data_IF_601700714881
#
_entry.id   IF_601700714881
#
_cell.length_a   1.000
_cell.length_b   1.000
_cell.length_c   1.000
_cell.angle_alpha   90.00
_cell.angle_beta   90.00
_cell.angle_gamma   90.00
#
_symmetry.space_group_name_H-M   'P 1'
#
loop_
_entity.id
_entity.type
_entity.pdbx_description
1 polymer ?
#
# COMPACT_ATOMS: atom_id res chain seq x y z
N UNK A 1 8.38 -37.25 -42.04
CA UNK A 1 9.61 -38.97 -41.32
C UNK A 1 10.83 -38.09 -40.79
N UNK A 2 11.30 -36.88 -40.68
CA UNK A 2 12.75 -36.34 -40.95
C UNK A 2 13.32 -35.13 -40.09
N UNK A 3 12.09 -34.90 -38.85
CA UNK A 3 12.19 -34.35 -37.85
C UNK A 3 12.95 -35.20 -36.16
N UNK A 4 13.04 -36.36 -36.26
CA UNK A 4 13.13 -36.99 -34.89
C UNK A 4 14.75 -37.39 -34.47
N UNK A 5 15.65 -37.33 -36.27
CA UNK A 5 16.65 -37.80 -35.65
C UNK A 5 17.70 -36.54 -35.55
N UNK A 6 17.32 -35.52 -35.85
CA UNK A 6 18.27 -34.28 -35.30
C UNK A 6 18.48 -34.10 -33.55
N UNK A 7 17.02 -33.89 -32.88
CA UNK A 7 16.84 -33.82 -31.33
C UNK A 7 17.86 -34.70 -30.75
N UNK A 8 18.63 -36.11 -31.23
CA UNK A 8 18.81 -37.15 -30.18
C UNK A 8 20.28 -37.03 -30.67
N UNK A 9 20.65 -36.89 -31.99
CA UNK A 9 22.36 -36.31 -32.38
C UNK A 9 22.36 -35.28 -31.29
N UNK A 10 21.72 -33.94 -31.00
CA UNK A 10 22.40 -33.12 -30.22
C UNK A 10 22.39 -33.15 -28.71
N UNK A 11 21.42 -33.91 -28.10
CA UNK A 11 22.02 -34.39 -26.82
C UNK A 11 22.82 -35.81 -26.69
N UNK A 12 23.22 -36.41 -27.63
CA UNK A 12 24.39 -37.32 -27.45
C UNK A 12 25.60 -36.35 -27.28
N UNK A 13 25.50 -34.65 -28.09
CA UNK A 13 26.90 -34.39 -28.59
C UNK A 13 27.19 -33.66 -27.22
N UNK A 14 25.58 -32.93 -26.34
CA UNK A 14 26.06 -32.18 -25.34
C UNK A 14 26.20 -33.17 -23.80
N UNK A 15 26.15 -34.52 -23.64
CA UNK A 15 26.79 -35.34 -22.80
C UNK A 15 28.07 -36.16 -23.55
N UNK A 16 28.51 -35.83 -24.29
CA UNK A 16 30.04 -36.20 -24.30
C UNK A 16 30.81 -35.07 -24.48
N UNK A 17 30.19 -33.60 -24.32
CA UNK A 17 30.83 -32.68 -23.82
C UNK A 17 30.97 -32.09 -22.27
N UNK A 18 30.58 -33.02 -21.82
CA UNK A 18 30.53 -32.85 -20.17
C UNK A 18 31.25 -34.30 -19.33
N UNK A 19 31.97 -35.03 -20.15
CA UNK A 19 33.14 -35.42 -19.88
C UNK A 19 34.72 -34.50 -20.03
N UNK A 20 34.63 -33.96 -20.93
CA UNK A 20 35.40 -32.30 -21.00
C UNK A 20 36.00 -31.75 -20.09
N UNK A 21 35.49 -31.04 -18.66
CA UNK A 21 35.56 -30.59 -18.01
C UNK A 21 36.69 -30.43 -17.70
N UNK A 22 37.68 -29.28 -17.47
CA UNK A 22 38.98 -29.25 -16.90
C UNK A 22 39.45 -29.74 -15.63
N UNK A 23 37.77 -29.65 -14.69
CA UNK A 23 38.27 -30.65 -13.54
C UNK A 23 38.53 -32.14 -13.42
N UNK A 24 38.07 -32.57 -14.23
CA UNK A 24 37.90 -34.08 -14.35
C UNK A 24 39.57 -34.65 -14.88
N UNK A 25 40.22 -33.97 -15.62
CA UNK A 25 41.83 -34.11 -15.90
C UNK A 25 42.66 -34.42 -14.47
N UNK A 26 43.60 -35.88 -14.91
CA UNK A 26 44.39 -36.54 -14.23
C UNK A 26 45.25 -35.15 -13.57
N UNK A 27 45.23 -34.36 -14.56
CA UNK A 27 46.74 -33.15 -13.84
C UNK A 27 45.65 -32.17 -12.44
N UNK A 28 44.55 -32.43 -12.09
CA UNK A 28 44.08 -31.72 -11.02
C UNK A 28 43.89 -32.92 -9.50
N UNK A 29 44.06 -34.26 -10.11
CA UNK A 29 44.00 -35.26 -9.17
C UNK A 29 44.20 -34.74 -7.68
N UNK A 30 44.67 -33.39 -7.47
CA UNK A 30 45.38 -32.83 -6.33
C UNK A 30 43.55 -32.25 -5.19
N UNK A 31 42.78 -31.91 -6.21
CA UNK A 31 41.49 -31.22 -5.66
C UNK A 31 40.56 -32.85 -5.02
N UNK A 32 40.68 -33.23 -3.48
CA UNK A 32 39.77 -33.54 -2.97
C UNK A 32 38.43 -33.54 -3.12
N UNK A 33 37.34 -33.39 -3.88
CA UNK A 33 35.61 -32.69 -3.52
C UNK A 33 35.31 -33.11 -2.02
N UNK A 34 35.28 -32.94 -1.05
CA UNK A 34 34.88 -33.17 -0.08
C UNK A 34 33.38 -33.11 -0.03
N UNK A 35 32.83 -34.46 -0.20
CA UNK A 35 31.10 -34.53 0.32
C UNK A 35 30.47 -33.52 1.11
N UNK A 36 30.13 -32.32 0.23
CA UNK A 36 29.02 -31.30 0.98
C UNK A 36 28.48 -31.85 2.23
N UNK A 37 28.50 -31.10 2.95
CA UNK A 37 27.92 -31.51 4.96
C UNK A 37 26.55 -31.27 4.69
N UNK A 38 26.13 -32.01 4.54
CA UNK A 38 24.42 -32.51 4.58
C UNK A 38 23.84 -31.42 4.94
N UNK A 39 22.58 -30.65 4.17
CA UNK A 39 22.20 -29.14 4.22
C UNK A 39 21.21 -29.83 5.80
N UNK A 40 21.14 -28.81 6.55
CA UNK A 40 20.34 -29.20 7.93
C UNK A 40 19.20 -29.47 7.07
N UNK A 41 18.05 -29.78 7.75
CA UNK A 41 16.96 -30.25 7.16
C UNK A 41 16.34 -28.73 7.09
N UNK A 42 15.52 -28.03 6.04
CA UNK A 42 14.58 -26.66 6.15
C UNK A 42 13.72 -26.47 7.12
N UNK A 43 13.27 -27.42 8.25
CA UNK A 43 12.63 -27.32 8.97
C UNK A 43 13.39 -27.98 10.46
N UNK A 44 13.43 -27.07 11.32
CA UNK A 44 13.92 -27.00 12.71
C UNK A 44 12.99 -28.70 12.98
N UNK A 45 13.94 -29.74 13.35
CA UNK A 45 12.85 -31.42 13.49
C UNK A 45 12.47 -31.00 14.89
N UNK A 46 13.31 -30.22 16.05
CA UNK A 46 12.67 -29.88 17.25
C UNK A 46 11.68 -28.96 17.13
N UNK A 47 10.79 -28.68 16.34
CA UNK A 47 9.62 -27.22 15.93
C UNK A 47 8.76 -28.33 17.07
N UNK A 48 8.42 -28.50 18.36
CA UNK A 48 7.02 -28.60 18.18
C UNK A 48 5.61 -27.86 17.42
N UNK A 49 4.81 -28.61 17.55
CA UNK A 49 3.51 -28.12 16.74
C UNK A 49 2.85 -27.12 17.76
N UNK A 50 3.24 -26.06 17.44
CA UNK A 50 2.25 -24.69 18.44
C UNK A 50 1.16 -25.25 18.16
N UNK A 51 0.69 -25.85 19.49
CA UNK A 51 -0.85 -25.82 19.59
C UNK A 51 -1.72 -24.43 19.01
N UNK A 52 -2.21 -24.84 17.91
CA UNK A 52 -3.24 -23.82 17.52
C UNK A 52 -3.90 -23.10 18.26
N UNK A 53 -3.19 -21.82 18.96
CA UNK A 53 -4.49 -20.73 20.25
C UNK A 53 -5.82 -20.70 19.34
N UNK A 54 -6.31 -20.83 20.59
CA UNK A 54 -8.29 -20.76 19.93
C UNK A 54 -8.72 -19.88 19.29
N UNK A 55 -9.38 -20.01 18.24
CA UNK A 55 -10.12 -19.05 16.92
C UNK A 55 -10.55 -17.89 18.22
N UNK A 56 -10.44 -16.59 18.02
CA UNK A 56 -10.01 -15.64 19.07
C UNK A 56 -11.93 -15.14 18.50
N UNK A 57 -13.07 -13.99 19.16
CA UNK A 57 -14.49 -14.43 19.03
C UNK A 57 -14.72 -13.02 18.51
N UNK A 58 -15.44 -12.55 17.93
CA UNK A 58 -15.58 -10.98 17.62
C UNK A 58 -15.75 -10.34 19.14
N UNK A 59 -16.06 -10.53 20.51
CA UNK A 59 -16.10 -9.70 21.47
C UNK A 59 -14.56 -9.60 22.19
N UNK A 60 -13.64 -10.89 21.67
CA UNK A 60 -12.30 -10.82 21.92
C UNK A 60 -11.74 -9.78 21.27
N UNK A 61 -11.74 -9.10 19.78
CA UNK A 61 -11.12 -8.75 19.39
C UNK A 61 -11.53 -7.29 19.39
N UNK A 62 -13.04 -7.33 20.04
CA UNK A 62 -13.35 -5.52 20.32
C UNK A 62 -12.58 -5.10 21.44
N UNK A 63 -12.76 -6.10 22.70
CA UNK A 63 -12.13 -5.50 23.81
C UNK A 63 -11.10 -5.43 23.66
N UNK A 64 -10.15 -6.08 22.99
CA UNK A 64 -8.24 -5.86 22.72
C UNK A 64 -8.04 -4.60 21.98
N UNK A 65 -9.04 -4.40 20.95
CA UNK A 65 -8.69 -3.03 19.93
C UNK A 65 -8.90 -2.14 21.39
N UNK A 66 -10.34 -1.72 21.86
CA UNK A 66 -10.32 -1.01 22.65
C UNK A 66 -9.22 -0.73 23.98
N UNK A 67 -8.85 -1.70 24.40
CA UNK A 67 -7.88 -1.70 25.60
C UNK A 67 -6.65 -1.58 24.96
N UNK A 68 -6.71 -1.23 23.54
CA UNK A 68 -5.02 -0.74 23.05
C UNK A 68 -4.05 -1.92 22.79
N UNK A 69 -4.37 -2.99 22.83
CA UNK A 69 -3.82 -4.27 22.40
C UNK A 69 -3.31 -4.22 21.64
N UNK A 70 -1.63 -4.56 20.81
CA UNK A 70 -1.24 -4.10 19.44
C UNK A 70 -0.93 -5.43 18.76
N UNK A 71 -1.26 -6.80 19.92
CA UNK A 71 -1.26 -7.97 19.39
C UNK A 71 -2.32 -8.24 18.95
N UNK A 72 -3.42 -7.81 19.44
CA UNK A 72 -5.25 -8.11 18.95
C UNK A 72 -5.46 -7.15 17.68
N UNK A 73 -4.69 -6.01 17.40
CA UNK A 73 -5.32 -4.91 16.52
C UNK A 73 -4.59 -5.63 15.20
N UNK A 74 -3.29 -6.27 15.51
CA UNK A 74 -2.66 -6.89 14.51
C UNK A 74 -2.94 -8.14 13.54
N UNK A 75 -3.66 -8.63 14.76
CA UNK A 75 -4.58 -10.01 14.02
C UNK A 75 -6.01 -9.85 13.98
N UNK A 76 -6.78 -8.35 14.30
CA UNK A 76 -7.55 -7.69 13.38
C UNK A 76 -7.79 -7.30 12.13
N UNK A 77 -6.36 -6.50 11.99
CA UNK A 77 -5.92 -6.27 10.56
C UNK A 77 -5.59 -7.23 10.10
N UNK A 78 -5.03 -8.25 10.07
CA UNK A 78 -4.78 -9.87 9.18
C UNK A 78 -6.29 -10.32 8.88
N UNK A 79 -7.07 -10.12 9.83
CA UNK A 79 -8.43 -10.76 9.14
C UNK A 79 -9.18 -9.81 8.48
N UNK A 80 -9.16 -8.45 8.32
CA UNK A 80 -9.92 -7.79 7.96
C UNK A 80 -9.26 -7.90 6.15
N UNK A 81 -7.88 -8.14 6.11
CA UNK A 81 -6.88 -8.36 4.71
C UNK A 81 -7.19 -9.72 4.63
N UNK A 82 -7.64 -10.39 5.13
CA UNK A 82 -8.12 -11.93 4.73
C UNK A 82 -9.35 -11.86 3.45
N UNK A 83 -8.96 -12.63 2.51
CA UNK A 83 -9.63 -13.43 1.34
C UNK A 83 -11.34 -14.64 1.34
N UNK A 84 -10.52 -14.84 2.87
CA UNK A 84 -12.12 -15.94 3.28
C UNK A 84 -13.07 -15.83 3.93
N UNK A 85 -13.94 -16.01 3.44
CA UNK A 85 -15.34 -15.77 3.46
C UNK A 85 -15.83 -15.60 4.95
N UNK A 86 -15.76 -16.45 5.78
CA UNK A 86 -15.26 -16.84 7.66
C UNK A 86 -14.61 -15.02 8.28
N UNK A 87 -13.34 -15.30 7.85
CA UNK A 87 -12.69 -13.90 8.00
C UNK A 87 -13.43 -12.40 7.98
N UNK A 88 -14.08 -12.01 6.36
CA UNK A 88 -14.60 -11.07 5.86
C UNK A 88 -15.63 -10.76 6.78
N UNK A 89 -16.69 -11.84 7.56
CA UNK A 89 -17.69 -11.56 8.27
C UNK A 89 -17.48 -11.93 9.39
N UNK A 90 -16.34 -12.17 10.12
CA UNK A 90 -16.08 -11.84 11.43
C UNK A 90 -15.78 -10.11 11.31
N UNK A 91 -14.68 -9.78 10.41
CA UNK A 91 -14.05 -8.67 10.38
C UNK A 91 -14.89 -7.51 10.44
N UNK A 92 -16.23 -7.75 9.58
CA UNK A 92 -17.32 -7.06 9.10
C UNK A 92 -18.02 -6.54 10.73
N UNK A 93 -18.31 -7.81 11.53
CA UNK A 93 -18.67 -7.27 12.93
C UNK A 93 -17.58 -6.82 13.73
N UNK A 94 -16.24 -7.07 13.72
CA UNK A 94 -15.42 -5.97 14.23
C UNK A 94 -16.00 -4.80 14.30
N UNK A 95 -15.54 -4.98 12.83
CA UNK A 95 -15.45 -2.81 12.27
C UNK A 95 -16.50 -2.47 12.73
N UNK A 96 -18.22 -3.16 12.56
CA UNK A 96 -19.28 -2.68 12.84
C UNK A 96 -19.15 -1.64 14.72
N UNK A 97 -18.96 -2.86 15.33
CA UNK A 97 -18.87 -2.44 16.75
C UNK A 97 -17.60 -1.86 17.18
N UNK A 98 -16.64 -1.56 16.38
CA UNK A 98 -15.41 -0.50 16.92
C UNK A 98 -15.77 1.09 16.36
N UNK A 99 -16.51 1.21 15.25
CA UNK A 99 -16.93 2.41 14.76
C UNK A 99 -17.62 3.31 15.55
N UNK A 100 -18.29 3.47 16.64
CA UNK A 100 -18.46 4.53 17.41
C UNK A 100 -17.16 5.28 18.14
N UNK A 101 -16.36 4.45 18.16
CA UNK A 101 -14.60 4.64 18.69
C UNK A 101 -13.89 5.40 18.06
N UNK A 102 -14.50 5.68 16.50
CA UNK A 102 -13.21 5.97 15.47
C UNK A 102 -13.61 7.20 14.85
N UNK A 103 -13.25 7.67 14.26
CA UNK A 103 -13.51 9.21 13.47
C UNK A 103 -12.73 10.74 14.47
N UNK A 104 -11.48 10.13 15.13
CA UNK A 104 -11.07 10.95 15.99
C UNK A 104 -9.58 11.45 15.57
N UNK A 105 -9.07 10.51 14.53
CA UNK A 105 -7.62 11.00 14.45
C UNK A 105 -8.04 12.04 12.74
N UNK A 106 -6.13 12.54 12.78
CA UNK A 106 -6.07 13.47 11.75
C UNK A 106 -5.50 12.47 10.92
N UNK A 107 -6.05 12.07 9.72
CA UNK A 107 -5.62 11.58 8.47
C UNK A 107 -4.92 11.92 7.60
N UNK A 108 -3.13 11.51 7.37
CA UNK A 108 -2.41 12.58 6.16
C UNK A 108 -2.14 11.08 5.11
N UNK A 109 -2.37 11.61 4.01
CA UNK A 109 -1.72 11.12 3.21
C UNK A 109 -0.27 11.43 2.26
N UNK A 110 0.61 10.70 2.15
CA UNK A 110 1.86 11.35 2.13
C UNK A 110 2.25 10.23 0.72
N UNK A 111 2.36 11.23 -0.24
CA UNK A 111 2.87 10.92 -1.64
C UNK A 111 4.27 11.39 -2.29
N UNK A 112 4.86 11.05 -3.13
CA UNK A 112 5.61 11.74 -3.78
C UNK A 112 6.73 11.01 -4.90
N UNK A 113 7.55 11.63 -5.40
CA UNK A 113 8.00 10.31 -6.43
C UNK A 113 9.07 9.61 -5.68
N UNK A 114 9.53 8.28 -6.51
CA UNK A 114 10.64 7.51 -6.03
C UNK A 114 11.78 8.21 -5.68
N UNK A 115 12.04 7.95 -4.29
CA UNK A 115 13.49 8.33 -3.37
C UNK A 115 13.39 9.72 -3.12
N UNK A 116 12.32 10.30 -3.16
CA UNK A 116 11.20 11.50 -2.45
C UNK A 116 12.06 11.40 -0.99
N UNK A 117 12.55 9.79 -0.21
CA UNK A 117 12.90 9.69 0.88
C UNK A 117 11.07 9.77 1.84
N UNK A 118 10.10 9.39 1.32
CA UNK A 118 9.18 9.74 2.24
C UNK A 118 9.15 8.98 3.48
N UNK A 119 9.66 7.55 3.51
CA UNK A 119 10.03 6.23 4.59
C UNK A 119 10.84 7.12 5.82
N UNK A 120 11.81 8.01 4.89
CA UNK A 120 12.87 8.34 6.22
C UNK A 120 11.98 9.90 6.38
N UNK A 121 11.22 10.34 5.93
CA UNK A 121 10.56 11.85 6.47
C UNK A 121 9.39 11.24 7.05
N UNK A 122 8.78 10.32 7.13
CA UNK A 122 7.56 9.18 8.14
C UNK A 122 8.11 8.76 9.32
N UNK A 123 9.65 8.55 9.04
CA UNK A 123 10.39 8.03 10.27
C UNK A 123 10.48 8.87 11.63
N UNK A 124 11.16 10.15 10.75
CA UNK A 124 11.93 11.58 11.26
C UNK A 124 10.09 12.22 11.93
N UNK A 125 9.37 12.27 11.60
CA UNK A 125 7.87 13.34 11.63
C UNK A 125 7.25 12.27 12.55
N UNK A 126 7.38 10.87 12.18
CA UNK A 126 6.81 10.09 13.16
C UNK A 126 7.09 9.95 14.62
N UNK A 127 8.34 9.95 14.80
CA UNK A 127 9.26 10.38 15.91
C UNK A 127 8.95 11.47 17.06
N UNK A 128 8.64 12.55 16.17
CA UNK A 128 8.88 13.90 16.22
C UNK A 128 7.37 13.32 17.26
N UNK A 129 6.20 13.04 16.73
CA UNK A 129 4.89 13.20 17.22
C UNK A 129 4.77 11.99 18.40
N UNK A 130 5.70 10.97 17.89
CA UNK A 130 5.54 10.01 19.19
C UNK A 130 6.27 10.86 20.48
N UNK A 131 7.22 11.33 20.26
CA UNK A 131 7.95 12.24 21.62
C UNK A 131 7.10 13.26 21.80
N UNK A 132 6.50 13.83 20.98
CA UNK A 132 5.25 14.58 21.80
C UNK A 132 4.04 14.18 22.43
N UNK A 133 3.88 13.12 22.50
CA UNK A 133 2.73 12.10 23.30
C UNK A 133 1.57 11.90 22.05
N UNK A 134 1.83 11.85 21.19
CA UNK A 134 0.70 11.22 19.76
C UNK A 134 0.54 9.75 19.80
N UNK A 135 -0.25 9.32 19.52
CA UNK A 135 -0.28 7.72 19.28
C UNK A 135 -0.26 7.27 17.66
N UNK A 136 0.55 7.49 16.98
CA UNK A 136 0.42 6.85 15.44
C UNK A 136 0.63 5.45 14.65
N UNK A 137 -0.31 6.10 13.73
CA UNK A 137 -0.32 4.40 12.94
C UNK A 137 -0.03 4.96 11.36
N UNK A 138 0.90 3.94 10.82
CA UNK A 138 1.82 3.97 9.45
C UNK A 138 1.08 2.95 8.66
N UNK A 139 0.48 3.19 7.60
CA UNK A 139 -0.37 2.46 6.98
C UNK A 139 0.21 2.50 5.29
N UNK A 140 1.01 1.37 4.40
CA UNK A 140 1.86 1.72 3.68
C UNK A 140 1.05 0.90 2.18
N UNK A 141 0.43 1.51 1.05
CA UNK A 141 -0.02 0.74 0.07
C UNK A 141 0.86 1.03 -0.51
N UNK A 142 1.19 -0.48 -1.10
CA UNK A 142 1.99 -0.72 -2.61
C UNK A 142 1.06 -1.78 -3.32
N UNK A 143 0.93 -1.55 -4.24
CA UNK A 143 -0.29 -1.87 -5.71
C UNK A 143 1.08 -2.82 -5.86
N UNK A 144 2.64 -3.13 -6.09
CA UNK A 144 3.80 -3.43 -6.50
C UNK A 144 3.65 -5.07 -6.02
N UNK A 145 3.33 -5.41 -4.45
CA UNK A 145 3.54 -6.27 -3.88
C UNK A 145 3.06 -7.87 -4.27
N UNK A 146 2.35 -7.71 -5.60
CA UNK A 146 1.82 -9.25 -5.25
C UNK A 146 3.39 -10.17 -6.06
N UNK A 147 4.39 -9.30 -6.77
CA UNK A 147 5.63 -10.36 -7.50
C UNK A 147 6.34 -10.34 -6.38
N UNK A 148 6.46 -9.93 -5.07
CA UNK A 148 7.61 -10.01 -4.09
C UNK A 148 7.32 -10.37 -2.49
N UNK A 149 6.91 -11.17 -2.57
CA UNK A 149 6.11 -12.14 -1.03
C UNK A 149 7.62 -11.06 0.48
N UNK A 150 8.37 -10.59 -0.14
CA UNK A 150 9.59 -10.00 0.64
C UNK A 150 9.48 -8.52 0.77
N UNK A 151 8.14 -7.60 0.21
CA UNK A 151 8.51 -6.21 1.21
C UNK A 151 7.45 -5.76 2.49
N UNK A 152 6.97 -6.59 3.27
CA UNK A 152 6.69 -6.47 4.52
C UNK A 152 7.26 -6.25 5.43
N UNK A 153 8.84 -6.72 5.06
CA UNK A 153 10.25 -6.39 5.83
C UNK A 153 10.97 -5.15 5.88
N UNK A 154 10.96 -4.99 4.20
CA UNK A 154 11.72 -3.45 3.97
C UNK A 154 11.25 -2.58 4.04
N UNK A 155 10.05 -2.53 4.21
CA UNK A 155 8.97 -1.09 4.55
C UNK A 155 9.62 -0.67 6.55
N UNK A 156 9.13 -2.00 7.23
CA UNK A 156 9.85 -1.93 8.38
C UNK A 156 11.46 -1.15 8.80
N UNK A 157 12.11 -1.79 7.70
CA UNK A 157 13.42 -1.53 8.11
C UNK A 157 14.34 -0.31 7.29
N UNK A 158 12.72 0.12 6.75
CA UNK A 158 13.26 2.06 6.14
C UNK A 158 12.62 3.00 7.67
N UNK A 159 11.92 2.22 8.49
CA UNK A 159 11.55 3.56 9.71
C UNK A 159 12.03 3.01 11.17
N UNK A 160 13.43 2.81 10.96
CA UNK A 160 14.24 1.96 12.05
C UNK A 160 13.71 2.41 13.75
N UNK A 161 13.92 3.60 14.04
CA UNK A 161 13.10 4.14 15.15
C UNK A 161 12.02 4.26 15.47
N UNK A 162 11.11 4.68 14.30
CA UNK A 162 9.66 4.51 14.62
C UNK A 162 8.69 3.05 14.48
N UNK A 163 9.70 2.15 14.10
CA UNK A 163 9.14 0.83 14.09
C UNK A 163 9.52 0.24 15.22
N UNK A 164 9.91 0.63 16.55
CA UNK A 164 10.34 -0.11 17.77
C UNK A 164 9.50 0.64 18.43
N UNK A 165 9.22 1.88 18.47
CA UNK A 165 8.61 3.14 19.27
C UNK A 165 7.40 2.20 20.13
N UNK A 166 6.67 2.61 21.09
CA UNK A 166 6.02 1.93 21.96
C UNK A 166 4.42 2.80 21.45
N UNK A 167 4.18 4.05 20.97
CA UNK A 167 2.86 4.44 20.74
C UNK A 167 2.94 4.41 19.15
N UNK A 168 3.61 3.68 17.87
CA UNK A 168 3.59 3.68 16.95
C UNK A 168 3.18 2.32 16.46
N UNK A 169 2.15 1.99 15.38
CA UNK A 169 1.90 0.95 14.82
C UNK A 169 1.84 0.67 13.79
N UNK A 170 3.00 -0.07 12.38
CA UNK A 170 3.57 0.31 11.52
C UNK A 170 2.98 -1.46 11.08
N UNK A 171 2.17 -0.70 9.66
CA UNK A 171 1.41 -2.34 8.87
C UNK A 171 1.54 -1.66 7.30
N UNK A 172 2.67 -2.52 6.90
CA UNK A 172 2.60 -2.78 5.33
C UNK A 172 1.55 -3.32 4.72
N UNK A 173 0.80 -2.90 4.24
CA UNK A 173 -1.18 -3.70 3.34
C UNK A 173 -0.12 -4.67 2.53
N UNK A 174 -0.24 -5.81 2.57
CA UNK A 174 -0.27 -6.66 1.25
C UNK A 174 -1.33 -6.00 0.11
N UNK A 175 -0.84 -5.62 -0.99
CA UNK A 175 -1.58 -5.45 -2.40
C UNK A 175 -1.76 -6.67 -2.93
N UNK A 176 -2.71 -8.04 -2.34
CA UNK A 176 -3.54 -8.97 -3.16
C UNK A 176 -5.01 -8.44 -3.36
N UNK A 177 -4.66 -8.21 -5.10
CA UNK A 177 -6.08 -8.06 -5.69
C UNK A 177 -5.86 -6.41 -6.07
N UNK A 178 -7.05 -6.10 -6.71
CA UNK A 178 -7.50 -4.50 -7.36
C UNK A 178 -7.15 -3.46 -6.34
N UNK A 179 -6.82 -2.38 -6.91
CA UNK A 179 -6.47 -1.03 -5.94
C UNK A 179 -7.85 -0.82 -5.17
N UNK A 180 -8.73 -1.31 -5.72
CA UNK A 180 -10.21 -0.78 -5.18
C UNK A 180 -10.40 -1.42 -3.67
N UNK A 181 -9.70 -2.82 -3.80
CA UNK A 181 -9.64 -3.73 -3.02
C UNK A 181 -8.45 -3.28 -1.65
N UNK A 182 -7.63 -2.99 -2.36
CA UNK A 182 -6.52 -2.56 -0.97
C UNK A 182 -6.61 -1.17 -0.30
N UNK A 183 -7.36 -0.18 -1.35
CA UNK A 183 -8.13 0.83 -0.74
C UNK A 183 -9.00 0.39 0.50
N UNK A 184 -10.21 -0.38 0.36
CA UNK A 184 -11.21 -0.72 1.00
C UNK A 184 -10.60 -1.08 2.23
N UNK A 185 -10.02 -2.07 2.04
CA UNK A 185 -8.96 -2.91 3.28
C UNK A 185 -7.83 -1.54 4.32
N UNK A 186 -7.54 -0.80 3.81
CA UNK A 186 -6.78 0.21 4.38
C UNK A 186 -7.68 1.07 4.84
N UNK A 187 -9.10 1.15 4.47
CA UNK A 187 -10.28 2.19 5.15
C UNK A 187 -10.72 1.53 6.12
N UNK A 188 -10.92 0.16 6.16
CA UNK A 188 -11.49 -0.62 7.38
C UNK A 188 -10.69 -0.77 8.43
N UNK A 189 -9.35 -0.75 8.07
CA UNK A 189 -7.58 -0.83 9.05
C UNK A 189 -7.62 0.80 10.32
N UNK A 190 -8.05 1.48 9.18
CA UNK A 190 -8.00 2.86 9.52
C UNK A 190 -9.13 3.38 11.05
N UNK A 191 -10.50 2.54 11.16
CA UNK A 191 -11.31 2.45 11.94
C UNK A 191 -10.74 2.08 13.09
N UNK A 192 -10.14 0.37 13.06
CA UNK A 192 -9.31 -0.54 14.26
C UNK A 192 -8.30 0.89 14.31
N UNK A 193 -7.51 0.98 13.81
CA UNK A 193 -6.83 1.85 14.65
C UNK A 193 -7.39 3.08 15.45
N UNK A 194 -8.28 3.71 14.83
CA UNK A 194 -8.59 5.17 15.20
C UNK A 194 -9.56 4.19 16.77
N UNK A 195 -10.31 3.24 16.94
CA UNK A 195 -10.83 2.52 18.10
C UNK A 195 -9.80 2.27 19.21
N UNK A 196 -8.91 1.90 18.42
CA UNK A 196 -7.55 1.31 19.45
C UNK A 196 -6.76 2.72 19.82
N UNK A 197 -7.39 3.99 19.87
CA UNK A 197 -6.66 4.74 20.07
C UNK A 197 -5.37 6.29 19.58
N UNK A 198 -5.44 5.29 18.60
CA UNK A 198 -4.21 6.46 17.59
C UNK A 198 -4.99 8.06 17.00
N UNK A 199 -4.25 8.36 17.37
CA UNK A 199 -4.93 10.32 17.23
C UNK A 199 -4.59 10.42 15.78
N UNK A 200 -3.62 9.54 15.75
CA UNK A 200 -2.62 10.40 14.14
C UNK A 200 -2.66 9.51 13.17
N UNK A 201 -2.61 9.36 11.69
CA UNK A 201 -2.56 8.21 10.78
C UNK A 201 -2.24 8.69 9.42
N UNK A 202 -0.93 8.01 9.40
CA UNK A 202 -0.39 8.22 7.92
C UNK A 202 -0.48 7.01 7.08
N UNK A 203 -1.08 7.38 6.11
CA UNK A 203 -1.23 6.58 4.94
C UNK A 203 0.02 6.85 4.02
N UNK A 204 0.49 6.36 3.39
CA UNK A 204 1.86 6.11 2.59
C UNK A 204 1.60 5.24 1.34
N UNK A 205 2.07 5.86 0.23
CA UNK A 205 1.61 5.63 -0.95
C UNK A 205 3.37 4.93 -2.07
N UNK A 206 3.14 3.86 -2.48
CA UNK A 206 4.36 3.56 -2.91
C UNK A 206 4.64 4.14 -4.44
N UNK A 207 4.54 4.96 -4.22
CA UNK A 207 5.67 6.27 -5.56
C UNK A 207 5.24 5.77 -7.29
N UNK A 208 4.15 4.60 -7.38
CA UNK A 208 4.08 4.54 -8.72
C UNK A 208 2.59 4.09 -9.11
N UNK A 209 1.86 5.27 -9.78
CA UNK A 209 0.22 4.82 -10.30
C UNK A 209 -0.73 5.52 -9.79
N UNK A 210 -1.88 4.63 -9.93
CA UNK A 210 -3.13 5.17 -9.36
C UNK A 210 -3.57 5.13 -7.97
N UNK A 211 -2.69 5.02 -7.19
CA UNK A 211 -2.57 4.80 -5.39
C UNK A 211 -3.03 5.97 -4.51
N UNK A 212 -2.61 6.98 -5.35
CA UNK A 212 -2.35 8.36 -4.80
C UNK A 212 -4.11 9.32 -4.81
N UNK A 213 -5.13 8.41 -6.36
CA UNK A 213 -6.22 9.11 -5.62
C UNK A 213 -7.29 8.19 -4.83
N UNK A 214 -6.71 7.24 -4.36
CA UNK A 214 -7.29 6.49 -3.61
C UNK A 214 -7.15 6.61 -2.08
N UNK A 215 -5.61 7.15 -2.39
CA UNK A 215 -5.25 7.72 -0.73
C UNK A 215 -5.91 8.95 -0.18
N UNK A 216 -6.18 10.13 -1.34
CA UNK A 216 -6.52 11.19 -1.17
C UNK A 216 -8.03 11.20 -1.07
N UNK A 217 -8.80 10.27 -1.29
CA UNK A 217 -10.17 9.46 -0.83
C UNK A 217 -10.84 9.22 0.44
N UNK A 218 -9.53 8.80 1.00
CA UNK A 218 -9.75 8.24 2.36
C UNK A 218 -8.58 9.50 3.56
N UNK A 219 -7.83 10.27 3.09
CA UNK A 219 -7.51 11.04 4.02
C UNK A 219 -8.14 12.73 4.38
N UNK A 220 -7.60 13.52 5.20
CA UNK A 220 -8.06 14.44 5.94
C UNK A 220 -7.36 15.83 5.18
N UNK A 221 -5.58 14.93 5.16
CA UNK A 221 -4.48 16.32 4.71
C UNK A 221 -3.97 15.32 3.65
N UNK A 222 -3.85 15.76 2.17
CA UNK A 222 -2.71 15.07 1.25
C UNK A 222 -1.57 15.55 1.35
N UNK A 223 0.04 15.13 1.42
CA UNK A 223 0.77 15.87 1.78
C UNK A 223 1.61 15.17 0.14
N UNK A 224 2.23 16.09 -0.41
CA UNK A 224 3.48 15.63 -1.35
C UNK A 224 4.57 15.96 -1.48
N UNK A 225 5.37 15.11 -0.68
CA UNK A 225 6.57 15.27 -0.99
C UNK A 225 7.56 14.92 -2.51
N UNK A 226 8.51 15.80 -2.35
CA UNK A 226 9.30 16.51 -3.74
C UNK A 226 10.88 16.18 -3.56
N UNK A 227 11.63 16.68 -4.34
CA UNK A 227 13.25 16.81 -4.35
C UNK A 227 13.26 17.89 -5.57
N UNK A 228 14.44 18.97 -4.66
CA UNK A 228 15.03 19.36 -5.78
C UNK A 228 16.16 19.08 -6.69
N UNK A 229 15.97 19.59 -8.38
CA UNK A 229 17.48 19.01 -9.12
C UNK A 229 17.11 18.18 -9.99
N UNK A 230 15.69 17.44 -10.32
CA UNK A 230 15.52 16.88 -10.88
C UNK A 230 14.67 17.69 -12.38
N UNK A 231 16.08 18.50 -13.08
CA UNK A 231 15.97 19.37 -14.43
C UNK A 231 14.42 19.52 -15.17
N UNK A 232 13.68 18.56 -14.91
CA UNK A 232 12.06 19.19 -15.14
C UNK A 232 11.24 18.33 -14.07
N UNK A 233 11.58 19.35 -13.27
CA UNK A 233 10.23 19.28 -11.82
C UNK A 233 9.01 19.10 -11.74
N UNK A 234 8.46 20.12 -12.78
CA UNK A 234 7.13 20.15 -12.97
C UNK A 234 6.79 19.40 -14.41
N UNK A 235 7.59 18.91 -15.23
CA UNK A 235 6.63 17.94 -16.42
C UNK A 235 7.28 16.53 -15.86
N UNK A 236 7.64 15.86 -15.15
CA UNK A 236 7.84 14.89 -14.67
C UNK A 236 6.61 14.49 -13.22
N UNK A 237 5.67 15.47 -13.18
CA UNK A 237 4.89 15.76 -11.75
C UNK A 237 3.55 15.75 -12.75
N UNK A 238 2.80 14.91 -12.35
CA UNK A 238 0.78 14.57 -13.15
C UNK A 238 0.49 15.79 -12.37
N UNK A 239 0.11 16.51 -13.27
CA UNK A 239 -0.89 17.90 -13.05
C UNK A 239 -1.71 17.79 -11.78
N UNK A 240 -2.19 16.68 -12.17
CA UNK A 240 -3.51 16.27 -11.05
C UNK A 240 -3.10 15.75 -9.86
N UNK A 241 -1.44 15.49 -9.21
CA UNK A 241 -1.22 14.79 -7.79
C UNK A 241 -1.02 16.51 -7.32
N UNK A 242 -0.34 17.77 -7.69
CA UNK A 242 -0.50 18.75 -7.60
C UNK A 242 -2.12 19.48 -7.09
N UNK A 243 -2.45 18.63 -8.12
CA UNK A 243 -4.04 19.51 -7.95
C UNK A 243 -4.95 19.45 -6.72
N UNK A 244 -4.73 17.84 -5.70
CA UNK A 244 -4.68 17.27 -4.90
C UNK A 244 -4.09 17.68 -3.65
N UNK A 245 -2.84 18.09 -4.19
CA UNK A 245 -2.09 18.62 -2.78
C UNK A 245 -2.82 19.81 -1.83
N UNK A 246 -3.06 19.22 -0.31
CA UNK A 246 -3.08 20.18 0.59
C UNK A 246 -1.67 20.77 1.05
N UNK A 247 -0.68 20.04 0.81
CA UNK A 247 0.73 20.58 1.39
C UNK A 247 1.81 20.29 0.33
N UNK A 248 2.79 20.69 0.04
CA UNK A 248 4.23 20.56 -0.49
C UNK A 248 5.00 20.42 0.20
N UNK A 249 5.96 19.65 0.23
CA UNK A 249 7.33 19.41 1.15
C UNK A 249 8.37 19.22 0.17
N UNK A 250 9.48 20.04 -0.18
CA UNK A 250 10.90 19.73 -0.87
C UNK A 250 11.47 19.35 0.50
N UNK A 251 12.05 17.80 -0.08
CA UNK A 251 12.66 17.19 1.30
C UNK A 251 14.24 17.31 0.54
N UNK A 252 15.20 16.26 1.53
CA UNK A 252 16.72 16.25 1.19
C UNK A 252 17.47 18.18 1.04
N UNK A 253 16.90 19.10 2.25
CA UNK A 253 16.82 20.36 1.98
C UNK A 253 18.22 20.23 3.11
N UNK A 254 19.49 19.91 2.72
CA UNK A 254 20.42 20.11 3.18
C UNK A 254 21.57 19.89 2.93
N UNK A 255 22.59 20.65 3.44
CA UNK A 255 24.73 20.22 2.79
C UNK A 255 23.82 21.27 1.71
N UNK A 256 24.68 20.95 0.42
CA UNK A 256 24.80 21.69 -0.51
C UNK A 256 23.51 21.31 -1.44
N UNK A 257 22.64 20.92 -0.60
CA UNK A 257 20.97 21.03 -1.60
C UNK A 257 20.22 21.94 -1.23
N UNK A 258 20.53 22.68 0.00
CA UNK A 258 19.87 23.81 0.30
C UNK A 258 19.05 25.07 -0.79
N UNK A 259 19.98 25.31 -1.30
CA UNK A 259 19.74 25.99 -2.14
C UNK A 259 19.04 26.14 -3.45
N UNK A 260 19.35 25.03 -3.86
CA UNK A 260 17.81 23.96 -4.78
C UNK A 260 16.83 23.65 -4.42
N UNK A 261 16.85 23.66 -3.39
CA UNK A 261 15.42 23.22 -2.63
C UNK A 261 14.75 24.49 -2.30
N UNK A 262 15.71 25.68 -2.30
CA UNK A 262 14.50 26.91 -1.87
C UNK A 262 14.13 27.59 -3.66
N UNK A 263 15.14 27.06 -4.14
CA UNK A 263 14.91 27.35 -5.73
C UNK A 263 13.17 26.31 -6.30
N UNK A 264 13.09 25.16 -6.18
CA UNK A 264 12.24 24.31 -6.24
C UNK A 264 10.95 24.67 -5.44
N UNK A 265 11.03 25.05 -3.90
CA UNK A 265 10.18 25.74 -3.37
C UNK A 265 9.27 26.69 -3.85
N UNK A 266 10.48 27.87 -4.63
CA UNK A 266 9.84 29.34 -4.93
C UNK A 266 9.03 28.41 -6.53
N UNK A 267 9.67 27.49 -7.37
CA UNK A 267 8.76 26.95 -8.58
C UNK A 267 7.89 26.45 -7.97
N UNK A 268 7.39 25.54 -7.24
CA UNK A 268 6.27 25.07 -6.90
C UNK A 268 5.31 26.01 -6.17
N UNK A 269 6.12 27.07 -5.63
CA UNK A 269 4.54 28.08 -5.31
C UNK A 269 4.33 28.69 -6.47
N UNK A 270 4.97 29.16 -7.33
CA UNK A 270 4.65 30.22 -8.69
C UNK A 270 3.54 29.25 -9.29
N UNK A 271 3.69 27.32 -9.07
CA UNK A 271 2.69 26.92 -9.73
C UNK A 271 1.49 26.65 -9.58
N UNK A 272 1.51 26.73 -8.08
CA UNK A 272 0.50 26.55 -7.35
C UNK A 272 -0.80 27.70 -7.63
N UNK A 273 0.02 28.75 -7.73
CA UNK A 273 -0.87 30.10 -8.13
C UNK A 273 -1.85 30.06 -9.73
N UNK A 274 -1.63 28.95 -10.54
CA UNK A 274 -1.83 28.51 -11.50
C UNK A 274 -2.77 27.56 -11.69
N UNK A 275 -2.93 27.12 -10.22
CA UNK A 275 -4.61 26.29 -9.79
C UNK A 275 -5.69 27.30 -9.18
N UNK A 276 -6.85 26.94 -9.50
CA UNK A 276 -8.32 27.05 -8.83
C UNK A 276 -7.96 27.27 -7.34
N UNK A 277 -8.68 28.36 -6.53
CA UNK A 277 -8.46 28.22 -5.26
C UNK A 277 -9.23 26.81 -4.63
N UNK A 278 -8.70 25.82 -3.98
CA UNK A 278 -9.25 24.27 -3.65
C UNK A 278 -10.47 24.70 -3.12
N UNK A 279 -11.70 23.71 -2.46
CA UNK A 279 -12.62 23.74 -2.10
C UNK A 279 -12.65 23.80 -0.60
N UNK A 280 -11.21 23.41 -0.24
CA UNK A 280 -11.29 23.59 1.54
C UNK A 280 -10.97 25.46 1.70
N UNK A 281 -10.50 25.91 0.71
CA UNK A 281 -10.32 27.33 0.91
C UNK A 281 -9.38 28.14 1.54
N UNK A 282 -8.39 26.98 1.39
CA UNK A 282 -6.80 26.55 2.49
C UNK A 282 -6.00 26.54 0.84
N UNK A 283 -5.27 27.84 0.83
CA UNK A 283 -4.12 27.74 -0.52
C UNK A 283 -2.62 26.61 -0.03
N UNK A 284 -3.00 25.40 -0.74
CA UNK A 284 -1.63 24.91 -0.42
C UNK A 284 0.05 25.64 0.22
N UNK A 285 1.02 25.32 1.69
CA UNK A 285 1.99 25.21 1.29
C UNK A 285 2.75 24.88 0.95
N UNK A 286 3.96 25.35 0.03
CA UNK A 286 4.99 25.15 0.01
C UNK A 286 6.23 25.14 0.98
N UNK A 287 6.66 23.89 1.77
CA UNK A 287 8.16 23.55 2.71
C UNK A 287 9.18 23.41 2.43
N UNK A 288 10.22 23.63 3.08
CA UNK A 288 11.47 22.78 2.89
C UNK A 288 11.52 22.18 3.95
N UNK A 289 12.23 20.74 3.71
CA UNK A 289 12.39 20.24 4.70
C UNK A 289 13.98 19.30 5.07
N UNK A 290 14.67 18.88 5.76
CA UNK A 290 15.45 17.60 5.75
C UNK A 290 15.24 16.42 6.69
N UNK A 291 14.66 15.13 6.15
CA UNK A 291 14.31 14.23 7.10
C UNK A 291 15.49 13.92 7.95
N UNK A 292 16.77 13.91 7.36
CA UNK A 292 18.00 13.08 7.77
C UNK A 292 18.68 14.31 9.09
N UNK A 293 18.80 15.04 8.76
CA UNK A 293 18.46 16.13 9.87
C UNK A 293 17.90 16.73 10.89
N UNK A 294 16.47 16.01 10.65
CA UNK A 294 15.32 16.58 11.12
C UNK A 294 14.91 18.00 11.27
N UNK A 295 15.26 18.69 10.46
CA UNK A 295 15.57 20.29 10.40
C UNK A 295 13.76 20.54 9.20
N UNK A 296 12.72 21.18 9.92
CA UNK A 296 11.60 21.63 9.27
C UNK A 296 10.78 20.65 9.28
N UNK A 297 10.79 19.85 10.19
CA UNK A 297 9.43 19.05 10.47
C UNK A 297 8.93 18.76 11.62
N UNK A 298 8.91 19.98 12.29
CA UNK A 298 7.82 20.52 13.44
C UNK A 298 6.98 22.11 11.96
N UNK A 299 7.39 22.48 11.63
CA UNK A 299 6.92 23.17 10.62
C UNK A 299 6.06 22.35 9.80
N UNK A 300 6.21 21.49 9.13
CA UNK A 300 5.44 20.77 8.68
C UNK A 300 4.32 20.24 9.14
N UNK A 301 4.24 19.81 10.40
CA UNK A 301 3.32 19.07 11.28
C UNK A 301 2.42 20.40 11.48
N UNK A 302 2.93 21.86 11.95
CA UNK A 302 2.36 22.82 11.90
C UNK A 302 1.37 23.01 10.71
N UNK A 303 2.02 22.86 9.91
CA UNK A 303 1.18 23.46 8.35
C UNK A 303 0.00 22.50 8.54
N UNK A 304 -0.18 21.06 8.73
CA UNK A 304 -1.10 19.84 8.73
C UNK A 304 -1.90 20.27 9.79
N UNK A 305 -1.72 20.91 11.08
CA UNK A 305 -2.30 21.27 11.97
C UNK A 305 -3.31 22.55 11.88
N UNK A 306 -2.55 23.57 11.13
CA UNK A 306 -3.23 24.84 10.72
C UNK A 306 -4.14 24.69 9.59
N UNK A 307 -3.87 23.83 8.74
CA UNK A 307 -5.21 23.26 7.86
C UNK A 307 -5.95 22.45 8.37
N UNK A 308 -6.19 21.61 9.58
CA UNK A 308 -6.91 20.93 10.34
C UNK A 308 -7.89 21.55 10.76
N UNK A 309 -7.36 22.84 11.59
CA UNK A 309 -7.49 23.97 12.87
C UNK A 309 -8.65 24.93 11.53
N UNK A 310 -8.23 25.46 10.65
CA UNK A 310 -8.96 25.80 9.34
C UNK A 310 -9.84 25.02 8.87
N UNK A 311 -10.09 24.10 8.47
CA UNK A 311 -11.09 23.07 7.76
C UNK A 311 -12.17 22.72 8.82
N UNK A 312 -11.76 22.52 9.73
CA UNK A 312 -12.79 22.24 11.12
C UNK A 312 -13.74 23.62 11.26
N UNK A 313 -12.99 24.72 11.51
CA UNK A 313 -13.69 26.04 11.30
C UNK A 313 -14.63 26.83 10.43
N UNK A 314 -14.23 26.26 9.33
CA UNK A 314 -15.28 26.56 8.01
C UNK A 314 -15.97 25.27 7.79
N UNK A 315 -16.33 24.07 8.33
CA UNK A 315 -17.04 23.24 7.99
C UNK A 315 -16.72 22.06 7.21
N UNK A 316 -15.44 22.42 6.26
CA UNK A 316 -15.32 21.62 5.08
C UNK A 316 -14.37 20.24 5.46
N UNK A 317 -13.87 20.12 7.22
CA UNK A 317 -13.09 18.91 7.14
C UNK A 317 -14.03 17.83 7.60
N UNK A 318 -15.95 18.08 8.39
CA UNK A 318 -16.93 16.89 8.10
C UNK A 318 -17.35 16.81 7.20
N UNK A 319 -17.25 17.76 5.91
CA UNK A 319 -18.06 17.56 4.81
C UNK A 319 -17.07 17.14 3.83
N UNK A 320 -15.50 17.16 3.56
CA UNK A 320 -15.01 15.82 2.95
C UNK A 320 -15.40 14.49 3.48
N UNK A 321 -15.35 14.23 5.06
CA UNK A 321 -15.20 13.14 5.62
C UNK A 321 -16.63 12.20 5.05
N UNK A 322 -17.75 13.11 5.20
CA UNK A 322 -19.05 12.64 4.81
C UNK A 322 -18.95 12.42 3.30
N UNK A 323 -18.79 13.18 2.53
CA UNK A 323 -18.45 12.78 1.28
C UNK A 323 -17.23 11.36 0.68
N UNK A 324 -15.99 11.64 1.48
CA UNK A 324 -15.45 9.70 1.26
C UNK A 324 -16.10 8.83 2.13
N UNK A 325 -16.92 8.79 2.92
CA UNK A 325 -17.98 8.08 3.40
C UNK A 325 -19.21 7.07 2.63
N UNK A 326 -19.73 8.41 1.75
CA UNK A 326 -20.57 8.35 0.62
C UNK A 326 -19.92 7.59 -0.36
N UNK A 327 -18.52 8.00 -0.93
CA UNK A 327 -17.72 7.50 -1.74
C UNK A 327 -17.34 6.06 -1.81
N UNK A 328 -17.29 5.77 -0.36
CA UNK A 328 -16.45 4.37 -0.34
C UNK A 328 -17.42 3.42 -0.26
N UNK A 329 -18.93 3.84 0.28
CA UNK A 329 -20.15 3.00 0.38
C UNK A 329 -20.06 2.74 -1.37
N UNK A 330 -20.64 3.31 -2.22
CA UNK A 330 -20.70 3.14 -3.74
C UNK A 330 -19.15 2.29 -4.04
N UNK A 331 -18.20 2.45 -4.10
CA UNK A 331 -17.38 1.88 -4.36
C UNK A 331 -17.13 0.03 -3.95
N UNK A 332 -17.53 0.35 -2.55
CA UNK A 332 -17.55 -1.27 -1.84
C UNK A 332 -18.66 -2.13 -2.70
N UNK A 333 -19.92 -0.96 -3.13
CA UNK A 333 -21.13 -2.19 -3.62
C UNK A 333 -20.54 -2.57 -5.38
N UNK A 334 -20.10 -1.55 -5.92
CA UNK A 334 -19.17 -1.80 -7.23
C UNK A 334 -18.35 -2.96 -7.27
N UNK A 335 -17.39 -3.31 -6.26
CA UNK A 335 -16.53 -4.49 -6.08
C UNK A 335 -17.26 -5.72 -5.54
N UNK A 336 -17.97 -5.71 -4.86
CA UNK A 336 -19.08 -7.14 -4.05
C UNK A 336 -19.64 -7.34 -5.52
N UNK A 337 -20.86 -5.86 -6.88
CA UNK A 337 -21.18 -6.67 -7.61
C UNK A 337 -20.22 -7.27 -8.76
N UNK A 338 -18.90 -6.58 -8.76
CA UNK A 338 -18.40 -7.11 -9.76
C UNK A 338 -17.49 -8.64 -9.08
N UNK A 339 -16.88 -8.80 -7.93
CA UNK A 339 -16.56 -9.75 -7.67
C UNK A 339 -17.75 -11.16 -7.85
N UNK A 340 -19.08 -10.92 -7.42
CA UNK A 340 -20.14 -11.79 -7.37
C UNK A 340 -20.50 -12.31 -8.71
N UNK A 341 -20.35 -10.94 -9.72
CA UNK A 341 -20.33 -11.44 -11.07
C UNK A 341 -19.42 -12.23 -11.84
N UNK A 342 -18.02 -12.10 -11.43
CA UNK A 342 -17.11 -12.68 -12.30
C UNK A 342 -17.04 -14.39 -11.89
N UNK A 343 -17.31 -14.15 -10.16
CA UNK A 343 -16.97 -15.65 -9.60
C UNK A 343 -17.95 -16.24 -9.57
N UNK A 344 -19.52 -16.43 -10.55
CA UNK A 344 -20.04 -16.89 -10.30
C UNK A 344 -19.76 -18.05 -11.44
N UNK A 345 -20.23 -19.39 -10.85
CA UNK A 345 -19.18 -20.42 -11.91
C UNK A 345 -19.88 -20.30 -13.10
N UNK A 346 -21.23 -19.97 -13.15
CA UNK A 346 -21.91 -20.20 -14.85
C UNK A 346 -21.34 -18.79 -15.28
N UNK A 347 -21.40 -17.93 -14.90
CA UNK A 347 -20.80 -16.82 -15.92
C UNK A 347 -19.27 -16.83 -16.33
N UNK A 348 -18.54 -17.75 -15.58
CA UNK A 348 -17.18 -17.73 -15.74
C UNK A 348 -16.94 -18.91 -16.68
N UNK A 349 -18.18 -19.93 -16.67
CA UNK A 349 -17.65 -20.68 -18.52
C UNK A 349 -18.13 -20.07 -19.51
N UNK A 350 -19.57 -19.09 -19.09
CA UNK A 350 -19.82 -18.58 -20.40
C UNK A 350 -18.86 -17.15 -20.84
N UNK A 351 -17.79 -16.72 -19.78
CA UNK A 351 -16.74 -16.07 -20.06
C UNK A 351 -15.79 -16.51 -21.29
N UNK A 352 -15.51 -17.98 -20.77
CA UNK A 352 -14.47 -18.89 -21.47
C UNK A 352 -15.37 -18.61 -22.98
N UNK A 353 -16.77 -19.17 -22.82
CA UNK A 353 -16.97 -19.88 -24.55
C UNK A 353 -17.53 -18.14 -25.43
N UNK A 354 -17.67 -17.14 -24.98
CA UNK A 354 -17.86 -15.96 -25.50
C UNK A 354 -16.78 -15.01 -25.36
N UNK A 355 -15.38 -15.21 -25.03
CA UNK A 355 -14.17 -14.94 -25.36
C UNK A 355 -13.55 -15.69 -26.67
N UNK A 356 -13.54 -17.04 -26.72
CA UNK A 356 -13.41 -17.92 -28.23
C UNK A 356 -14.20 -17.04 -29.08
N UNK A 357 -15.79 -17.30 -29.18
CA UNK A 357 -16.49 -16.37 -30.08
C UNK A 357 -16.22 -15.02 -30.39
N UNK A 358 -15.79 -14.30 -29.81
CA UNK A 358 -15.68 -13.06 -30.26
C UNK A 358 -13.81 -13.09 -30.55
N UNK A 359 -12.82 -13.60 -30.85
CA UNK A 359 -11.81 -13.79 -31.25
C UNK A 359 -12.30 -14.31 -32.64
N UNK A 360 -12.92 -15.46 -32.64
CA UNK A 360 -13.54 -15.65 -34.08
C UNK A 360 -14.68 -14.64 -34.52
N UNK A 361 -15.07 -13.12 -34.49
CA UNK A 361 -15.44 -12.60 -35.03
C UNK A 361 -17.25 -12.67 -35.25
N UNK A 362 -17.74 -14.19 -34.14
CA UNK A 362 -19.00 -14.67 -34.09
C UNK A 362 -20.09 -14.35 -33.58
N UNK A 363 -19.41 -13.22 -33.05
CA UNK A 363 -20.37 -12.21 -31.46
C UNK A 363 -19.70 -11.02 -31.25
N UNK A 364 -20.21 -10.00 -31.48
CA UNK A 364 -19.97 -8.78 -30.87
C UNK A 364 -19.82 -8.52 -29.48
N UNK A 365 -19.02 -7.67 -28.74
CA UNK A 365 -18.80 -7.51 -27.59
C UNK A 365 -19.55 -7.11 -26.72
N UNK A 366 -20.70 -5.68 -27.34
CA UNK A 366 -21.45 -5.66 -26.37
C UNK A 366 -22.70 -6.78 -26.04
N UNK A 367 -23.02 -7.62 -27.35
CA UNK A 367 -23.88 -8.62 -27.11
C UNK A 367 -23.67 -9.89 -26.37
N UNK A 368 -22.31 -9.90 -26.38
CA UNK A 368 -21.62 -11.00 -25.49
C UNK A 368 -22.03 -10.65 -23.91
N UNK A 369 -21.63 -9.43 -23.37
CA UNK A 369 -21.71 -8.35 -22.52
C UNK A 369 -23.42 -8.38 -21.95
N UNK A 370 -24.31 -8.49 -22.72
CA UNK A 370 -25.57 -8.60 -22.56
C UNK A 370 -26.15 -9.34 -21.88
N UNK A 371 -25.80 -10.74 -22.83
CA UNK A 371 -26.25 -11.87 -22.29
C UNK A 371 -25.89 -12.11 -21.35
N UNK A 372 -24.37 -11.95 -20.71
CA UNK A 372 -23.90 -12.79 -19.56
C UNK A 372 -24.39 -11.92 -18.45
N UNK A 373 -24.96 -10.42 -19.28
CA UNK A 373 -25.66 -9.73 -17.41
C UNK A 373 -26.73 -10.14 -17.50
N UNK A 374 -27.62 -10.62 -18.74
CA UNK A 374 -29.17 -11.17 -18.52
C UNK A 374 -29.00 -12.57 -18.21
N UNK A 375 -27.78 -13.40 -17.72
CA UNK A 375 -27.94 -14.25 -17.53
C UNK A 375 -27.66 -14.31 -16.01
N UNK A 376 -27.02 -13.75 -15.61
CA UNK A 376 -26.60 -13.34 -13.92
C UNK A 376 -28.22 -12.82 -13.46
N UNK A 377 -28.66 -11.83 -13.41
CA UNK A 377 -29.46 -10.85 -13.41
C UNK A 377 -31.04 -11.81 -13.25
N UNK A 378 -31.64 -12.57 -14.43
CA UNK A 378 -32.64 -13.62 -14.30
C UNK A 378 -32.21 -14.74 -13.96
N UNK A 379 -31.33 -14.88 -13.27
CA UNK A 379 -31.28 -15.90 -12.03
C UNK A 379 -31.60 -15.30 -10.24
N UNK A 380 -31.13 -14.14 -10.29
CA UNK A 380 -31.98 -13.54 -8.69
C UNK A 380 -33.71 -13.63 -8.42
#
# INVERSE_FOLDING_TARGET
>A
MHFGKCLVRSVFLFLESMDKHIENSAEYAGLTVNNGVQQPPMVNPYRTKKQKSPALSVDDYVTGILNKNMTILSQAVTLVESTRAEHQEKAQQVIERCLPFAGKSVRVGITGVPGAGKSTFIDALGMHLVDSGHRLAVLAIDPSSERSKGSILGDKTRMEELSVAKNAFIRPSPSAGSLGGVARKTRETIVLCEAAGFDTIFVETVGVGQSETAVHSMVDFFLLIQLSGTGDELQGIKRGIMEMADGIVINKADGNNIEKANLAKAQFRNALHLFPLPESKCLPKVLTCSAVEKNGIDEVWKMITDYVVFTKGNGFFHEKQQRQAKYWMYETIDEHLRNSFYHNEKIEQMLQEYEKLLLEDKISSFVAANRLLDTYFNKM
#
